data_IF_368142084823
#
_entry.id   IF_368142084823
#
_cell.length_a   1.000
_cell.length_b   1.000
_cell.length_c   1.000
_cell.angle_alpha   90.00
_cell.angle_beta   90.00
_cell.angle_gamma   90.00
#
_symmetry.space_group_name_H-M   'P 1'
#
loop_
_entity.id
_entity.type
_entity.pdbx_description
1 polymer ?
#
# COMPACT_ATOMS: atom_id res chain seq x y z
N UNK A 1 6.55 8.45 3.02
CA UNK A 1 7.80 7.87 3.28
C UNK A 1 8.84 8.19 2.66
N UNK A 2 9.51 8.30 1.84
CA UNK A 2 10.80 8.36 1.36
C UNK A 2 11.08 9.98 1.36
N UNK A 3 10.35 11.08 1.96
CA UNK A 3 10.42 12.13 1.96
C UNK A 3 11.01 12.87 0.72
N UNK A 4 10.73 12.10 -0.27
CA UNK A 4 11.18 12.80 -2.08
C UNK A 4 9.70 12.86 -2.28
N UNK A 5 9.83 14.04 -3.52
CA UNK A 5 9.08 14.67 -4.58
C UNK A 5 7.45 13.65 -4.83
N UNK A 6 6.84 13.84 -4.20
CA UNK A 6 5.19 13.24 -4.72
C UNK A 6 4.69 13.10 -6.21
N UNK A 7 5.22 14.02 -7.00
CA UNK A 7 4.87 14.06 -8.52
C UNK A 7 6.11 13.02 -9.09
N UNK A 8 6.97 12.52 -8.43
CA UNK A 8 7.77 11.07 -9.35
C UNK A 8 7.20 10.03 -8.83
N UNK A 9 6.62 9.72 -7.83
CA UNK A 9 5.87 8.44 -7.63
C UNK A 9 5.04 8.19 -8.49
N UNK A 10 4.98 6.65 -8.97
CA UNK A 10 4.34 6.27 -10.29
C UNK A 10 4.97 5.98 -11.25
N UNK A 11 6.02 7.17 -11.64
CA UNK A 11 6.50 6.87 -12.75
C UNK A 11 7.80 5.65 -12.91
N UNK A 12 8.09 5.22 -14.21
CA UNK A 12 9.03 3.77 -14.16
C UNK A 12 10.40 3.94 -13.50
N UNK A 13 10.61 5.51 -13.29
CA UNK A 13 12.05 5.95 -12.62
C UNK A 13 12.35 6.08 -11.35
N UNK A 14 10.76 6.01 -10.26
CA UNK A 14 11.12 5.96 -9.01
C UNK A 14 11.30 4.98 -8.03
N UNK A 15 11.89 5.05 -7.61
CA UNK A 15 12.31 3.48 -7.15
C UNK A 15 12.21 3.81 -5.42
N UNK A 16 11.35 4.66 -4.90
CA UNK A 16 11.24 4.33 -3.32
C UNK A 16 10.91 2.72 -2.85
N UNK A 17 9.87 1.90 -3.13
CA UNK A 17 9.66 0.65 -2.85
C UNK A 17 10.79 -0.52 -2.85
N UNK A 18 11.85 0.40 -3.61
CA UNK A 18 13.11 -0.79 -3.84
C UNK A 18 14.53 -0.16 -3.39
N UNK A 19 15.11 -1.84 -2.77
CA UNK A 19 16.09 -1.32 -2.19
C UNK A 19 17.94 -1.60 -3.01
N UNK A 20 18.02 -1.25 -3.39
CA UNK A 20 19.43 -1.05 -4.36
C UNK A 20 20.49 -1.61 -3.50
N UNK A 21 20.91 -2.97 -3.66
CA UNK A 21 22.38 -3.85 -3.12
C UNK A 21 23.31 -3.19 -3.51
N UNK A 22 24.64 -2.83 -3.13
CA UNK A 22 25.48 -2.37 -3.37
C UNK A 22 26.54 -4.13 -3.80
N UNK A 23 26.33 -4.54 -4.67
CA UNK A 23 26.65 -5.68 -5.71
C UNK A 23 27.97 -5.53 -4.72
N UNK A 24 29.05 -5.18 -4.54
CA UNK A 24 30.73 -5.33 -4.48
C UNK A 24 30.54 -5.45 -2.79
N UNK A 25 29.73 -5.40 -2.20
CA UNK A 25 29.50 -5.77 -0.76
C UNK A 25 31.08 -6.80 -0.48
N UNK A 26 30.46 -8.11 -1.25
CA UNK A 26 31.13 -9.15 -0.91
C UNK A 26 32.08 -9.22 -0.87
N UNK A 27 33.12 -8.32 -1.35
CA UNK A 27 34.49 -7.90 -1.82
C UNK A 27 34.52 -7.00 -0.15
N UNK A 28 34.04 -6.40 0.51
CA UNK A 28 34.56 -5.41 1.45
C UNK A 28 34.86 -6.46 2.74
N UNK A 29 35.03 -5.56 3.81
CA UNK A 29 35.43 -6.29 4.93
C UNK A 29 34.03 -6.44 5.79
N UNK A 30 34.24 -7.66 6.86
CA UNK A 30 33.20 -8.22 7.70
C UNK A 30 32.21 -7.23 8.24
N UNK A 31 32.53 -5.94 8.89
CA UNK A 31 31.79 -4.99 9.37
C UNK A 31 31.04 -3.72 7.96
N UNK A 32 31.32 -3.91 7.00
CA UNK A 32 30.83 -3.03 6.07
C UNK A 32 29.56 -3.72 5.42
N UNK A 33 30.19 -5.43 5.28
CA UNK A 33 28.92 -6.24 5.14
C UNK A 33 27.83 -6.23 6.48
N UNK A 34 27.91 -6.09 7.65
CA UNK A 34 27.40 -6.65 8.38
C UNK A 34 26.69 -4.88 8.74
N UNK A 35 27.13 -3.85 8.49
CA UNK A 35 26.32 -2.41 8.02
C UNK A 35 25.21 -2.55 6.81
N UNK A 36 25.65 -3.38 5.62
CA UNK A 36 24.46 -3.28 4.46
C UNK A 36 23.59 -4.27 4.87
N UNK A 37 24.41 -4.87 5.84
CA UNK A 37 22.63 -6.28 6.00
C UNK A 37 21.77 -5.73 7.09
N UNK A 38 22.05 -4.32 8.01
CA UNK A 38 21.44 -3.89 8.74
C UNK A 38 20.96 -2.61 8.28
N UNK A 39 21.38 -1.91 7.15
CA UNK A 39 20.66 -0.56 6.16
C UNK A 39 19.33 -1.85 5.25
N UNK A 40 19.77 -3.44 4.80
CA UNK A 40 18.73 -3.77 3.89
C UNK A 40 17.47 -3.71 5.18
N UNK A 41 18.10 -4.07 6.49
CA UNK A 41 16.82 -4.66 7.18
C UNK A 41 15.64 -3.38 7.56
N UNK A 42 16.43 -2.10 7.90
CA UNK A 42 15.71 -1.27 8.15
C UNK A 42 14.89 -0.57 7.16
N UNK A 43 15.48 -0.43 6.15
CA UNK A 43 14.88 -0.26 4.76
C UNK A 43 13.45 -0.93 4.37
N UNK A 44 13.72 -1.97 4.80
CA UNK A 44 11.94 -3.13 4.75
C UNK A 44 11.53 -2.69 6.20
N UNK A 45 11.99 -2.93 7.09
CA UNK A 45 11.59 -2.77 8.15
C UNK A 45 10.21 -1.41 8.37
N UNK A 46 11.20 -0.42 8.31
CA UNK A 46 10.46 1.20 8.31
C UNK A 46 8.88 1.12 7.05
N UNK A 47 9.08 0.46 6.32
CA UNK A 47 8.23 0.23 4.91
C UNK A 47 7.03 -0.59 6.10
N UNK A 48 7.47 -1.89 6.54
CA UNK A 48 6.33 -2.47 7.21
C UNK A 48 6.04 -1.53 8.43
N UNK A 49 6.40 -1.24 9.08
CA UNK A 49 5.93 -0.20 10.14
C UNK A 49 5.29 0.92 9.93
N UNK A 50 5.62 1.93 8.81
CA UNK A 50 4.87 2.50 8.20
C UNK A 50 3.20 2.32 7.88
N UNK A 51 3.35 1.16 7.04
CA UNK A 51 2.33 0.63 6.46
C UNK A 51 1.25 -0.12 7.68
N UNK A 52 1.91 -0.85 8.60
CA UNK A 52 1.20 -1.12 10.25
C UNK A 52 0.49 0.52 10.51
N UNK A 53 1.54 1.51 10.90
CA UNK A 53 0.92 2.60 11.52
C UNK A 53 -0.62 3.29 10.77
N UNK A 54 -0.31 3.45 9.34
CA UNK A 54 -1.25 3.13 8.54
C UNK A 54 -2.59 2.59 8.57
N UNK A 55 -2.23 1.32 8.72
CA UNK A 55 -3.63 0.38 9.09
C UNK A 55 -4.22 0.31 10.13
N UNK A 56 -3.57 1.34 11.44
CA UNK A 56 -4.46 1.38 12.63
C UNK A 56 -4.90 2.93 12.36
N UNK A 57 -4.59 3.72 11.29
CA UNK A 57 -5.64 5.06 10.90
C UNK A 57 -6.29 4.48 10.15
N UNK A 58 -6.10 3.90 8.99
CA UNK A 58 -7.37 3.35 8.78
C UNK A 58 -8.91 2.43 9.04
N UNK A 59 -8.65 1.86 10.20
CA UNK A 59 -9.35 1.41 11.21
C UNK A 59 -10.29 2.33 12.26
N UNK A 60 -9.09 3.63 12.21
CA UNK A 60 -10.08 5.05 12.69
C UNK A 60 -10.96 5.58 12.03
N UNK A 61 -10.60 5.38 10.56
CA UNK A 61 -11.09 6.24 9.68
C UNK A 61 -12.34 5.17 9.17
N UNK A 62 -12.16 3.62 8.99
CA UNK A 62 -13.57 3.46 9.23
C UNK A 62 -15.18 3.89 10.42
N UNK A 63 -14.03 3.79 11.50
CA UNK A 63 -15.19 3.83 12.22
C UNK A 63 -16.08 5.39 11.90
N UNK A 64 -15.53 6.62 11.47
CA UNK A 64 -15.95 7.85 11.92
C UNK A 64 -16.29 7.75 10.40
N UNK A 65 -16.23 7.20 9.03
CA UNK A 65 -17.37 6.55 8.04
C UNK A 65 -18.67 6.08 8.36
N UNK A 66 -18.21 5.41 9.48
CA UNK A 66 -19.25 4.20 9.69
C UNK A 66 -20.60 5.58 10.76
N UNK A 67 -20.16 6.04 11.65
CA UNK A 67 -20.85 7.48 12.27
C UNK A 67 -21.16 8.30 11.49
N UNK A 68 -20.21 8.50 10.32
CA UNK A 68 -21.10 9.29 9.65
C UNK A 68 -22.40 9.20 8.43
N UNK A 69 -21.99 8.16 8.29
CA UNK A 69 -22.92 7.34 7.82
C UNK A 69 -24.54 7.27 8.38
N UNK A 70 -24.52 6.61 9.86
CA UNK A 70 -25.26 6.69 10.75
C UNK A 70 -25.99 7.90 10.91
N UNK A 71 -25.46 9.24 10.95
CA UNK A 71 -25.52 10.53 10.95
C UNK A 71 -26.47 10.94 9.68
N UNK A 72 -26.34 10.62 8.48
CA UNK A 72 -27.02 11.00 6.85
C UNK A 72 -28.43 10.47 7.08
N UNK A 73 -28.20 8.75 7.70
CA UNK A 73 -29.24 8.04 7.61
C UNK A 73 -30.45 8.33 8.47
N UNK A 74 -30.06 9.06 10.14
CA UNK A 74 -30.77 9.71 11.30
C UNK A 74 -31.22 10.64 10.09
N UNK A 75 -31.01 11.68 9.86
CA UNK A 75 -31.40 13.11 8.94
C UNK A 75 -32.34 12.74 7.90
N UNK A 76 -32.48 11.48 7.91
CA UNK A 76 -33.30 10.84 6.03
C UNK A 76 -32.34 12.15 5.12
N UNK A 77 -31.59 11.44 5.04
CA UNK A 77 -30.52 12.20 3.99
C UNK A 77 -29.88 10.99 2.70
N UNK A 78 -30.79 9.92 2.44
CA UNK A 78 -30.60 8.80 2.38
C UNK A 78 -30.98 7.40 3.00
N UNK A 79 -30.73 6.03 2.58
CA UNK A 79 -30.52 5.16 3.16
C UNK A 79 -29.04 4.25 4.00
N UNK A 80 -29.04 2.96 4.78
CA UNK A 80 -27.89 2.99 4.58
C UNK A 80 -27.12 2.14 3.04
N UNK A 81 -27.84 1.85 2.56
CA UNK A 81 -27.81 0.90 1.01
C UNK A 81 -27.11 2.24 0.13
N UNK A 82 -27.51 3.48 0.38
CA UNK A 82 -26.75 4.38 -0.56
C UNK A 82 -26.07 4.91 -0.31
N UNK A 83 -25.44 4.59 1.31
CA UNK A 83 -24.05 5.48 1.97
C UNK A 83 -22.76 4.18 1.71
N UNK A 84 -23.11 2.58 2.19
CA UNK A 84 -22.44 1.45 2.04
C UNK A 84 -21.55 1.28 1.38
N UNK A 85 -20.91 2.29 0.23
CA UNK A 85 -20.17 1.69 -0.66
C UNK A 85 -18.81 2.50 0.28
N UNK A 86 -19.04 3.81 0.97
CA UNK A 86 -17.98 4.16 1.77
C UNK A 86 -17.27 3.10 2.86
N UNK A 87 -18.13 2.44 3.37
CA UNK A 87 -17.69 1.26 4.23
C UNK A 87 -16.82 0.35 3.73
N UNK A 88 -17.67 -0.11 2.57
CA UNK A 88 -16.89 -0.98 1.58
C UNK A 88 -15.40 -0.46 0.74
N UNK A 89 -15.38 0.79 0.37
CA UNK A 89 -13.89 1.12 0.25
C UNK A 89 -13.06 1.62 1.39
N UNK A 90 -13.59 1.74 2.61
CA UNK A 90 -12.76 1.73 3.71
C UNK A 90 -12.54 -0.04 4.02
N UNK A 91 -12.96 -0.32 4.37
CA UNK A 91 -12.72 -2.17 4.28
C UNK A 91 -11.75 -2.35 3.65
N UNK A 92 -11.88 -2.47 1.68
CA UNK A 92 -11.02 -2.60 0.99
C UNK A 92 -9.62 -2.15 0.91
N UNK A 93 -9.18 -0.68 1.31
CA UNK A 93 -8.34 -0.13 1.49
C UNK A 93 -7.48 -0.67 2.91
N UNK A 94 -8.58 -1.02 4.01
CA UNK A 94 -7.35 -1.64 4.89
C UNK A 94 -6.59 -2.99 4.38
N UNK A 95 -7.95 -3.71 3.68
CA UNK A 95 -7.15 -4.98 3.04
C UNK A 95 -6.15 -5.10 2.18
N UNK A 96 -6.34 -3.83 0.99
CA UNK A 96 -5.16 -3.64 -0.05
C UNK A 96 -3.97 -3.34 1.05
N UNK A 97 -3.98 -2.61 2.13
CA UNK A 97 -2.98 -1.78 2.83
C UNK A 97 -2.29 -3.30 3.42
N UNK A 98 -2.81 -4.03 4.43
CA UNK A 98 -2.71 -4.96 4.86
C UNK A 98 -1.58 -6.02 3.88
N UNK A 99 -2.31 -6.50 3.14
CA UNK A 99 -1.59 -7.05 1.80
C UNK A 99 -0.07 -6.49 1.32
N UNK A 100 -0.36 -5.47 1.29
CA UNK A 100 1.43 -4.48 0.65
C UNK A 100 2.27 -4.72 2.12
N UNK A 101 1.77 -4.34 3.13
CA UNK A 101 2.82 -4.07 4.47
C UNK A 101 3.59 -5.88 4.57
N UNK A 102 2.52 -6.78 4.12
CA UNK A 102 3.43 -8.04 4.31
C UNK A 102 4.38 -8.27 2.61
N UNK A 103 4.30 -7.60 2.19
CA UNK A 103 4.82 -7.73 1.09
C UNK A 103 6.48 -7.53 1.13
N UNK A 104 6.47 -6.51 1.96
CA UNK A 104 8.08 -5.82 2.06
C UNK A 104 8.88 -7.15 3.06
N UNK A 105 8.35 -8.00 4.28
CA UNK A 105 9.04 -9.14 4.50
C UNK A 105 9.30 -10.30 3.73
N UNK A 106 8.43 -10.25 2.54
CA UNK A 106 8.86 -11.48 1.26
C UNK A 106 9.71 -10.84 0.69
N UNK A 107 9.45 -9.46 0.11
CA UNK A 107 10.75 -8.68 -0.68
C UNK A 107 12.30 -9.07 -0.44
N UNK A 108 12.26 -8.86 1.28
CA UNK A 108 13.22 -8.65 1.69
C UNK A 108 14.07 -10.43 2.25
N UNK A 109 13.15 -11.67 1.80
CA UNK A 109 14.12 -13.15 1.70
C UNK A 109 13.80 -13.02 0.24
N UNK A 110 13.60 -12.24 -0.49
CA UNK A 110 13.65 -12.78 -2.05
C UNK A 110 14.80 -12.40 -2.77
N UNK A 111 15.41 -13.87 -3.37
CA UNK A 111 16.85 -13.68 -3.90
C UNK A 111 16.58 -12.27 -5.18
N UNK A 112 17.47 -11.86 -5.37
CA UNK A 112 18.11 -10.54 -6.08
C UNK A 112 18.15 -11.53 -7.53
N UNK A 113 16.61 -10.90 -8.20
CA UNK A 113 16.74 -11.73 -10.06
C UNK A 113 15.86 -11.18 -10.69
N UNK A 114 15.19 -11.53 -11.65
CA UNK A 114 14.35 -11.48 -12.47
C UNK A 114 13.43 -11.20 -11.83
N UNK A 115 12.77 -12.44 -10.88
CA UNK A 115 11.68 -12.53 -10.38
C UNK A 115 11.08 -11.31 -9.33
N UNK A 116 11.92 -10.99 -9.09
CA UNK A 116 12.13 -10.08 -8.18
C UNK A 116 12.03 -8.63 -8.11
N UNK A 117 12.63 -8.10 -8.97
CA UNK A 117 12.50 -7.29 -10.22
C UNK A 117 10.89 -7.23 -10.53
N UNK A 118 10.04 -7.98 -10.90
CA UNK A 118 8.79 -7.79 -11.38
C UNK A 118 8.21 -7.83 -10.11
N UNK A 119 8.19 -8.71 -9.17
CA UNK A 119 7.72 -8.51 -8.03
C UNK A 119 7.75 -6.80 -7.02
N UNK A 120 8.74 -6.50 -7.09
CA UNK A 120 9.32 -5.19 -6.37
C UNK A 120 8.33 -4.12 -7.61
N UNK A 121 8.41 -3.99 -8.93
CA UNK A 121 7.33 -3.51 -9.66
C UNK A 121 5.65 -3.50 -9.32
N UNK A 122 6.02 -4.50 -9.41
CA UNK A 122 3.87 -4.98 -8.97
C UNK A 122 3.62 -4.75 -7.99
N UNK A 123 4.54 -4.55 -6.62
CA UNK A 123 4.52 -4.20 -5.46
C UNK A 123 4.54 -2.47 -5.41
N UNK A 124 5.36 -1.67 -6.24
CA UNK A 124 5.19 -0.28 -6.43
C UNK A 124 3.87 0.32 -6.70
N UNK A 125 3.55 -0.95 -8.22
CA UNK A 125 2.27 0.06 -8.56
C UNK A 125 0.76 -0.43 -7.56
N UNK A 126 1.34 -1.36 -6.50
CA UNK A 126 -0.13 -1.31 -5.85
C UNK A 126 -0.18 -0.32 -4.43
N UNK A 127 0.99 -0.42 -4.23
CA UNK A 127 1.45 1.19 -3.03
C UNK A 127 0.49 2.32 -3.76
N UNK A 128 1.48 2.47 -4.80
CA UNK A 128 0.56 3.79 -5.60
C UNK A 128 -1.16 3.82 -5.65
N UNK A 129 -1.64 2.84 -6.05
CA UNK A 129 -2.86 2.13 -6.25
C UNK A 129 -3.59 2.19 -4.68
N UNK A 130 -3.00 2.17 -3.59
CA UNK A 130 -3.53 1.76 -2.27
C UNK A 130 -3.64 3.62 -2.11
N UNK A 131 -2.22 4.34 -2.39
CA UNK A 131 -2.63 5.74 -1.97
C UNK A 131 -3.74 6.23 -2.30
N UNK A 132 -3.54 6.25 -3.55
CA UNK A 132 -4.97 6.98 -4.61
C UNK A 132 -5.77 6.60 -3.79
N UNK A 133 -6.18 5.55 -3.44
CA UNK A 133 -7.75 4.97 -2.72
C UNK A 133 -7.94 5.79 -1.14
N UNK A 134 -6.92 5.80 -0.56
CA UNK A 134 -6.76 6.09 0.85
C UNK A 134 -7.07 7.75 0.74
N UNK A 135 -6.46 8.22 -0.24
CA UNK A 135 -6.67 9.78 -0.39
C UNK A 135 -8.31 10.09 -1.17
N UNK A 136 -8.67 9.17 -1.86
CA UNK A 136 -10.39 8.93 -2.00
C UNK A 136 -11.05 9.19 -1.08
N UNK A 137 -11.12 8.31 0.17
CA UNK A 137 -11.71 7.61 0.56
C UNK A 137 -11.60 8.69 1.99
N UNK A 138 -10.54 9.37 2.04
CA UNK A 138 -10.13 10.44 2.84
C UNK A 138 -11.34 11.73 2.44
N UNK A 139 -11.72 12.08 1.25
CA UNK A 139 -12.25 13.14 0.47
C UNK A 139 -13.60 12.73 -0.28
N UNK A 140 -14.03 11.82 0.39
CA UNK A 140 -15.44 10.98 -0.13
C UNK A 140 -16.59 11.96 -0.65
N UNK A 141 -16.56 13.10 0.46
CA UNK A 141 -17.60 14.18 0.26
C UNK A 141 -16.92 15.23 -1.05
N UNK A 142 -16.06 15.43 -1.75
CA UNK A 142 -15.32 15.34 -2.79
C UNK A 142 -15.14 14.93 -4.21
N UNK A 143 -15.38 13.41 -4.17
CA UNK A 143 -15.51 12.34 -5.38
C UNK A 143 -16.75 12.14 -5.72
N UNK A 144 -16.97 11.50 -6.91
CA UNK A 144 -18.35 11.07 -7.42
C UNK A 144 -18.58 9.70 -6.92
N UNK A 145 -19.32 8.47 -6.34
CA UNK A 145 -19.64 7.70 -6.35
C UNK A 145 -18.55 6.63 -7.18
N UNK A 146 -18.73 7.15 -8.56
CA UNK A 146 -18.11 6.07 -9.62
C UNK A 146 -17.01 6.40 -9.56
N UNK A 147 -16.01 7.07 -9.20
CA UNK A 147 -14.95 7.90 -9.20
C UNK A 147 -14.05 6.71 -7.95
N UNK A 148 -14.90 6.52 -6.75
CA UNK A 148 -14.38 6.02 -6.06
C UNK A 148 -14.28 4.23 -6.05
N UNK A 149 -15.50 3.88 -6.34
CA UNK A 149 -16.00 2.54 -6.81
C UNK A 149 -14.94 2.15 -7.94
N UNK A 150 -14.59 2.97 -8.96
CA UNK A 150 -13.25 2.49 -9.99
C UNK A 150 -12.06 2.30 -9.33
N UNK A 151 -11.65 3.30 -8.54
CA UNK A 151 -10.76 3.27 -7.85
C UNK A 151 -10.32 1.73 -7.14
N UNK A 152 -10.82 1.56 -6.79
CA UNK A 152 -11.44 0.36 -5.95
C UNK A 152 -11.11 -0.44 -6.29
N UNK A 153 -11.75 -0.98 -7.94
CA UNK A 153 -11.31 -2.03 -8.84
C UNK A 153 -10.37 -2.46 -8.94
N UNK A 154 -9.54 -1.03 -9.47
CA UNK A 154 -8.18 -0.72 -9.84
C UNK A 154 -7.33 -1.78 -8.65
N UNK A 155 -7.62 -1.06 -6.86
CA UNK A 155 -6.44 -1.56 -6.40
C UNK A 155 -7.19 -3.05 -5.64
N UNK A 156 -7.89 -3.44 -6.22
CA UNK A 156 -7.99 -4.70 -5.65
C UNK A 156 -7.66 -5.78 -6.88
N UNK A 157 -8.07 -5.25 -8.13
CA UNK A 157 -7.24 -6.07 -8.96
C UNK A 157 -5.66 -6.50 -9.22
N UNK A 158 -5.18 -5.15 -9.08
CA UNK A 158 -3.31 -5.14 -8.37
C UNK A 158 -3.19 -6.11 -7.42
N UNK A 159 -3.89 -5.89 -6.70
CA UNK A 159 -3.77 -7.24 -4.93
C UNK A 159 -4.01 -8.42 -5.59
N UNK A 160 -4.97 -8.94 -6.14
CA UNK A 160 -5.43 -9.82 -6.77
C UNK A 160 -4.03 -10.15 -7.85
N UNK A 161 -3.81 -9.46 -8.75
CA UNK A 161 -2.49 -9.87 -10.02
C UNK A 161 -1.13 -10.43 -9.04
N UNK A 162 -0.74 -9.24 -8.04
CA UNK A 162 0.13 -9.42 -7.10
C UNK A 162 0.22 -11.03 -6.11
N UNK A 163 -0.99 -11.09 -5.85
CA UNK A 163 -0.62 -12.87 -4.38
C UNK A 163 -1.05 -13.87 -5.74
N UNK A 164 -1.87 -13.67 -6.96
CA UNK A 164 -1.77 -15.02 -7.48
C UNK A 164 0.10 -15.03 -8.52
N UNK A 165 0.16 -14.05 -8.75
CA UNK A 165 1.60 -13.86 -9.54
C UNK A 165 2.75 -14.66 -8.62
N UNK A 166 2.54 -14.37 -7.17
CA UNK A 166 3.73 -14.63 -6.34
C UNK A 166 3.41 -15.60 -5.00
N UNK A 167 1.83 -16.17 -4.58
CA UNK A 167 1.77 -16.69 -3.65
C UNK A 167 1.09 -18.32 -4.07
N UNK A 168 1.19 -18.53 -5.33
CA UNK A 168 0.94 -19.84 -5.57
C UNK A 168 1.82 -20.87 -5.90
N UNK A 169 3.64 -19.99 -5.50
CA UNK A 169 4.68 -21.20 -5.94
C UNK A 169 5.11 -22.03 -4.60
#
# INVERSE_FOLDING_TARGET
MCLGDWKTHGSEYYECSRYKENPDIVNQSQQAQAREALKKYLFYFERWENHNKSLQLEAQTYQRIHEKIQERVMNNLGTWIDWQYLQNAAKLLAKCRYTLQYTYPYAYYMESGPRKKLFEYQQAQLEAEIENLSWKVERADSYDRGDLENQMHIAEQRRRTLLKDFHDT
#
